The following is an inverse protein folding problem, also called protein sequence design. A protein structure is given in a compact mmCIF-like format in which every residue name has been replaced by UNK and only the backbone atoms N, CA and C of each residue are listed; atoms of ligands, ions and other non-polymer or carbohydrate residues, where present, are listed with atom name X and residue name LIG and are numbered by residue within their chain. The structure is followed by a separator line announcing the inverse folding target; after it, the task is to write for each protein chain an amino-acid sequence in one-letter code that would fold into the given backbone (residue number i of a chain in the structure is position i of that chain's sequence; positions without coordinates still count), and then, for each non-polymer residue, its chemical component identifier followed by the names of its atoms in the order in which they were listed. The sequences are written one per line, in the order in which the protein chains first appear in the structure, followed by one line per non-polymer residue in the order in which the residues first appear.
data_IF_537456564705
#
_entry.id   IF_537456564705
#
_cell.length_a   1.000
_cell.length_b   1.000
_cell.length_c   1.000
_cell.angle_alpha   90.00
_cell.angle_beta   90.00
_cell.angle_gamma   90.00
#
_symmetry.space_group_name_H-M   'P 1'
#
loop_
_entity.id
_entity.type
_entity.pdbx_description
1 polymer ?
#
# COMPACT_ATOMS: atom_id res chain seq x y z
N UNK A 1 10.02 18.00 2.21
CA UNK A 1 8.76 18.23 1.11
C UNK A 1 9.96 18.33 -0.10
N UNK A 2 9.93 17.36 -1.31
CA UNK A 2 10.75 18.12 -2.68
C UNK A 2 9.52 19.05 -3.38
N UNK A 3 10.12 20.24 -3.30
CA UNK A 3 9.01 21.53 -4.02
C UNK A 3 9.35 21.07 -5.50
N UNK A 4 8.53 20.77 -5.99
CA UNK A 4 8.67 20.58 -7.78
C UNK A 4 8.03 21.46 -7.95
N UNK A 5 8.61 22.12 -9.43
CA UNK A 5 7.86 23.45 -9.82
C UNK A 5 6.75 22.65 -10.55
N UNK A 6 5.45 22.99 -10.26
CA UNK A 6 4.27 22.94 -10.19
C UNK A 6 3.87 22.97 -12.04
N UNK A 7 4.53 24.50 -12.29
CA UNK A 7 4.28 24.51 -13.63
C UNK A 7 5.04 24.28 -14.77
N UNK A 8 7.31 23.61 -14.70
CA UNK A 8 7.19 22.45 -14.90
C UNK A 8 6.84 21.28 -15.41
N UNK A 9 6.25 20.77 -14.77
CA UNK A 9 4.97 19.46 -14.51
C UNK A 9 3.77 19.53 -15.60
N UNK A 10 3.16 20.77 -15.26
CA UNK A 10 1.67 21.22 -16.26
C UNK A 10 2.50 21.46 -17.52
N UNK A 11 3.74 22.30 -18.04
CA UNK A 11 3.83 22.30 -18.82
C UNK A 11 4.64 20.49 -19.77
N UNK A 12 5.32 20.10 -18.85
CA UNK A 12 5.26 18.29 -19.54
C UNK A 12 3.70 17.68 -19.82
N UNK A 13 2.72 17.91 -18.79
CA UNK A 13 1.22 17.00 -19.29
C UNK A 13 1.18 18.19 -20.43
N UNK A 14 1.17 19.35 -21.07
CA UNK A 14 0.37 19.24 -22.01
C UNK A 14 1.01 19.07 -23.35
N UNK A 15 2.05 18.59 -22.88
CA UNK A 15 2.84 18.39 -24.27
C UNK A 15 2.79 16.67 -24.37
N UNK A 16 2.09 16.07 -23.61
CA UNK A 16 1.83 14.72 -23.21
C UNK A 16 0.74 14.26 -23.81
N UNK A 17 0.35 13.09 -24.20
CA UNK A 17 -0.47 12.40 -24.78
C UNK A 17 -1.35 11.84 -23.24
N UNK A 18 -0.77 10.48 -22.92
CA UNK A 18 -0.72 9.63 -21.83
C UNK A 18 0.40 10.30 -20.91
N UNK A 19 -0.84 10.46 -19.43
CA UNK A 19 0.04 11.01 -17.98
C UNK A 19 -0.43 9.20 -17.10
N UNK A 20 0.83 8.89 -17.05
CA UNK A 20 0.86 7.88 -15.75
C UNK A 20 1.22 8.52 -14.77
N UNK A 21 0.26 7.86 -13.56
CA UNK A 21 0.96 8.21 -12.10
C UNK A 21 0.68 7.46 -11.23
N UNK A 22 1.86 6.57 -10.50
CA UNK A 22 2.24 6.15 -9.42
C UNK A 22 1.18 6.35 -8.26
N UNK A 23 0.08 5.85 -7.88
CA UNK A 23 -0.45 5.95 -6.56
C UNK A 23 -0.12 6.12 -5.57
N UNK A 24 1.21 4.71 -4.80
CA UNK A 24 1.45 4.71 -4.26
C UNK A 24 2.67 5.72 -3.46
N UNK A 25 3.32 6.13 -4.77
CA UNK A 25 4.60 6.76 -5.08
C UNK A 25 4.44 7.88 -5.04
N UNK A 26 3.52 8.64 -5.65
CA UNK A 26 3.09 10.07 -6.73
C UNK A 26 1.56 10.69 -5.52
N UNK A 27 0.42 10.00 -5.57
CA UNK A 27 -1.03 10.45 -5.16
C UNK A 27 -1.29 10.48 -4.00
N UNK A 28 -0.75 9.49 -3.51
CA UNK A 28 -1.12 9.30 -1.73
C UNK A 28 0.38 9.53 -1.21
N UNK A 29 0.04 10.23 0.46
CA UNK A 29 1.00 9.56 1.51
C UNK A 29 0.89 8.56 2.34
N UNK A 30 1.69 8.50 2.81
CA UNK A 30 2.15 6.80 3.56
C UNK A 30 2.34 8.16 5.00
N UNK A 31 1.20 8.44 6.05
CA UNK A 31 1.63 8.59 7.69
C UNK A 31 2.75 7.20 8.31
N UNK A 32 3.53 6.85 7.25
CA UNK A 32 5.24 5.97 8.51
C UNK A 32 5.75 6.09 7.23
N UNK A 33 7.21 5.81 8.05
CA UNK A 33 8.75 6.06 7.57
C UNK A 33 8.82 4.85 6.58
N UNK A 34 8.26 3.73 6.39
CA UNK A 34 8.54 2.43 5.47
C UNK A 34 6.95 2.04 5.58
N UNK A 35 6.31 1.40 4.39
CA UNK A 35 5.59 0.86 4.48
C UNK A 35 5.02 -0.02 5.46
N UNK A 36 6.09 -1.14 6.00
CA UNK A 36 6.48 -2.04 6.53
C UNK A 36 6.50 -1.87 8.13
N UNK A 37 6.10 -0.70 8.55
CA UNK A 37 5.44 0.01 9.86
C UNK A 37 4.46 -0.18 9.95
N UNK A 38 3.61 -0.18 8.94
CA UNK A 38 2.02 -0.67 9.62
C UNK A 38 1.45 -1.99 9.99
N UNK A 39 2.81 -2.68 9.62
CA UNK A 39 2.67 -3.86 10.28
C UNK A 39 2.95 -4.23 12.38
N UNK A 40 3.25 -2.85 12.26
CA UNK A 40 3.68 -3.05 13.72
C UNK A 40 2.21 -2.26 14.80
N UNK A 41 1.30 -1.62 13.60
CA UNK A 41 0.10 -1.54 14.25
C UNK A 41 -0.83 -2.25 14.00
N UNK A 42 -0.80 -3.45 13.11
CA UNK A 42 -1.91 -4.56 13.44
C UNK A 42 -1.58 -5.38 13.59
N UNK A 43 -0.11 -5.66 14.97
CA UNK A 43 -0.13 -6.24 15.89
C UNK A 43 -0.81 -5.65 17.07
N UNK A 44 -0.35 -3.97 17.12
CA UNK A 44 -1.08 -3.56 18.30
C UNK A 44 -2.16 -3.15 18.13
N UNK A 45 -2.81 -3.24 17.19
CA UNK A 45 -4.46 -3.52 16.76
C UNK A 45 -4.97 -4.62 17.30
N UNK A 46 -4.46 -5.71 16.57
CA UNK A 46 -5.28 -7.30 17.41
C UNK A 46 -5.18 -7.41 18.80
N UNK A 47 -3.61 -7.22 18.66
CA UNK A 47 -3.68 -7.36 20.63
C UNK A 47 -4.42 -6.25 21.30
N UNK A 48 -5.12 -5.60 20.95
CA UNK A 48 -6.06 -4.78 21.95
C UNK A 48 -7.46 -4.99 21.88
N UNK A 49 -7.75 -6.23 20.85
CA UNK A 49 -9.13 -6.41 20.39
C UNK A 49 -9.14 -8.70 20.82
N UNK A 50 -7.98 -9.09 21.06
CA UNK A 50 -7.94 -10.30 21.49
C UNK A 50 -7.73 -10.39 23.07
N UNK A 51 -8.25 -11.80 22.60
CA UNK A 51 -7.82 -12.28 24.09
C UNK A 51 -6.52 -12.75 24.15
N UNK A 52 -5.82 -12.55 25.75
CA UNK A 52 -4.65 -13.25 25.81
C UNK A 52 -3.89 -14.17 24.93
N UNK A 53 -4.19 -15.24 24.39
CA UNK A 53 -4.14 -16.56 24.03
C UNK A 53 -4.21 -16.59 22.13
N UNK A 54 -4.82 -15.20 22.10
CA UNK A 54 -5.11 -15.01 20.14
C UNK A 54 -4.21 -13.87 20.02
N UNK A 55 -2.96 -13.59 20.95
CA UNK A 55 -2.05 -12.21 20.85
C UNK A 55 -1.55 -12.41 20.12
N UNK A 56 -0.78 -11.59 18.75
CA UNK A 56 0.43 -11.82 18.35
C UNK A 56 1.40 -11.59 19.02
N UNK A 57 2.80 -11.98 18.73
CA UNK A 57 4.26 -11.35 18.74
C UNK A 57 5.10 -11.47 17.75
N UNK A 58 5.98 -10.44 17.33
CA UNK A 58 6.90 -10.28 16.19
C UNK A 58 6.01 -9.92 14.94
N UNK A 59 5.29 -9.85 14.78
CA UNK A 59 3.90 -9.64 13.55
C UNK A 59 4.84 -8.87 12.29
N UNK A 60 5.39 -7.87 12.91
CA UNK A 60 5.97 -7.54 11.49
C UNK A 60 6.82 -8.17 10.77
N UNK A 61 7.81 -8.48 11.71
CA UNK A 61 8.82 -9.77 11.35
C UNK A 61 8.38 -10.49 10.49
N UNK A 62 7.50 -11.60 10.26
CA UNK A 62 6.64 -12.60 10.18
C UNK A 62 5.84 -12.26 9.11
N UNK A 63 5.73 -10.77 8.68
CA UNK A 63 4.76 -10.68 7.82
C UNK A 63 5.66 -10.33 6.52
N UNK A 64 6.73 -9.63 7.39
CA UNK A 64 7.99 -9.28 5.77
C UNK A 64 8.77 -10.79 5.53
N UNK A 65 8.50 -11.85 6.27
CA UNK A 65 9.64 -12.84 6.05
C UNK A 65 8.34 -13.76 4.73
N UNK A 66 6.95 -13.64 5.21
CA UNK A 66 5.89 -14.75 4.63
C UNK A 66 5.89 -13.62 2.99
N UNK A 67 6.16 -12.48 3.14
CA UNK A 67 5.99 -11.49 1.68
C UNK A 67 7.05 -12.39 0.74
N UNK A 68 8.28 -11.88 0.93
CA UNK A 68 9.54 -12.55 0.90
C UNK A 68 9.25 -13.73 0.20
N UNK A 69 9.18 -14.93 1.32
CA UNK A 69 8.84 -16.39 0.71
C UNK A 69 7.71 -16.52 -0.34
N UNK A 70 6.56 -15.36 -0.21
CA UNK A 70 5.72 -15.37 -1.66
C UNK A 70 6.45 -15.24 -2.96
N UNK A 71 7.09 -14.20 -2.63
CA UNK A 71 8.27 -13.64 -3.83
C UNK A 71 9.23 -14.44 -4.66
N UNK A 72 9.35 -15.41 -3.63
CA UNK A 72 10.36 -16.50 -3.71
C UNK A 72 9.57 -17.68 -4.54
N UNK A 73 8.84 -18.30 -3.94
CA UNK A 73 7.65 -19.05 -4.89
C UNK A 73 6.84 -18.69 -5.78
N UNK A 74 6.43 -17.51 -6.13
CA UNK A 74 5.69 -17.16 -7.64
C UNK A 74 7.07 -16.77 -8.63
N UNK A 75 8.10 -17.18 -8.10
CA UNK A 75 9.04 -16.75 -9.13
C UNK A 75 8.94 -15.02 -9.62
N UNK A 76 7.61 -14.16 -9.27
CA UNK A 76 7.24 -13.13 -9.59
C UNK A 76 7.53 -12.06 -8.54
N UNK A 77 8.28 -10.50 -9.05
CA UNK A 77 7.83 -9.54 -8.14
C UNK A 77 5.92 -9.28 -7.72
N UNK A 78 5.22 -9.52 -8.47
CA UNK A 78 4.18 -9.66 -7.76
C UNK A 78 3.54 -10.50 -6.87
N UNK A 79 2.87 -10.28 -6.08
CA UNK A 79 2.09 -11.09 -4.96
C UNK A 79 0.98 -10.74 -4.67
N UNK A 80 0.04 -11.61 -4.11
CA UNK A 80 -1.29 -11.15 -3.78
C UNK A 80 -0.97 -10.66 -2.11
N UNK A 81 -1.79 -10.18 -1.79
CA UNK A 81 -1.92 -10.39 0.22
C UNK A 81 -2.34 -12.16 0.65
N UNK A 82 -3.14 -12.71 0.02
CA UNK A 82 -3.62 -13.77 0.08
C UNK A 82 -2.54 -14.67 -0.25
N UNK A 83 -2.05 -14.63 -1.05
CA UNK A 83 -0.30 -15.63 -1.48
C UNK A 83 0.82 -15.04 -0.13
N UNK A 84 0.26 -14.04 0.68
CA UNK A 84 1.49 -13.68 1.68
C UNK A 84 1.33 -14.40 2.60
N UNK A 85 0.02 -14.25 3.51
CA UNK A 85 -1.05 -15.14 4.37
C UNK A 85 -0.49 -16.64 4.23
N UNK A 86 -0.87 -16.88 3.19
CA UNK A 86 -0.28 -18.75 2.89
C UNK A 86 0.67 -18.81 3.49
N UNK A 87 2.12 -18.07 3.46
CA UNK A 87 3.20 -18.36 3.63
C UNK A 87 3.07 -17.75 5.38
N UNK A 88 2.37 -17.30 6.18
CA UNK A 88 2.71 -17.22 7.66
C UNK A 88 2.02 -17.75 8.02
N UNK A 89 3.13 -18.84 8.77
CA UNK A 89 3.11 -19.83 9.38
C UNK A 89 2.70 -20.29 11.33
N UNK A 90 2.35 -18.93 11.89
CA UNK A 90 1.95 -19.36 13.28
C UNK A 90 0.93 -18.99 13.44
N UNK A 91 -0.25 -18.70 12.65
CA UNK A 91 -2.05 -18.53 13.53
C UNK A 91 -2.91 -19.19 12.30
N UNK A 92 -3.71 -19.72 13.43
CA UNK A 92 -4.32 -20.53 12.71
C UNK A 92 -5.63 -19.38 11.29
N UNK A 93 -6.32 -20.57 10.96
CA UNK A 93 -7.28 -19.16 9.94
C UNK A 93 -8.06 -18.65 10.09
N UNK A 94 -8.66 -18.06 11.23
CA UNK A 94 -9.44 -17.57 11.93
C UNK A 94 -8.63 -15.98 12.28
N UNK A 95 -7.78 -16.06 13.03
CA UNK A 95 -6.45 -15.24 13.79
C UNK A 95 -5.65 -14.49 11.76
N UNK A 96 -5.58 -15.24 11.19
CA UNK A 96 -5.34 -14.91 9.37
C UNK A 96 -6.34 -14.10 8.71
N UNK A 97 -7.57 -14.38 8.97
CA UNK A 97 -8.45 -13.21 8.50
C UNK A 97 -8.45 -12.14 9.49
N UNK A 98 -8.52 -12.24 10.84
CA UNK A 98 -8.89 -10.81 10.94
C UNK A 98 -7.26 -10.07 10.89
N UNK A 99 -6.20 -10.87 10.67
CA UNK A 99 -4.81 -9.90 10.20
C UNK A 99 -4.99 -9.65 9.07
N UNK A 100 -5.61 -9.91 7.83
CA UNK A 100 -5.91 -9.37 6.70
C UNK A 100 -6.43 -8.08 6.74
N UNK A 101 -8.05 -8.16 7.46
CA UNK A 101 -8.94 -7.33 7.99
C UNK A 101 -8.52 -6.06 8.34
N UNK A 102 -7.44 -6.48 9.43
CA UNK A 102 -6.19 -5.24 10.47
C UNK A 102 -5.39 -4.22 9.31
N UNK A 103 -4.71 -5.52 8.89
CA UNK A 103 -3.54 -4.85 7.70
C UNK A 103 -4.16 -3.73 6.43
N UNK A 104 -5.34 -4.22 5.93
CA UNK A 104 -5.71 -3.74 4.82
C UNK A 104 -7.00 -2.34 5.64
N UNK A 105 -7.33 -2.36 7.25
CA UNK A 105 -7.46 -1.08 8.09
C UNK A 105 -6.45 -0.47 8.12
N UNK A 106 -5.23 -0.90 8.68
CA UNK A 106 -4.75 0.15 9.08
C UNK A 106 -3.67 0.48 8.01
N UNK A 107 -3.60 0.22 6.51
CA UNK A 107 -3.04 0.73 5.46
C UNK A 107 -3.97 1.90 5.05
N UNK A 108 -5.06 1.51 4.91
CA UNK A 108 -6.17 2.67 4.67
C UNK A 108 -5.92 3.93 5.69
N UNK A 109 -6.12 3.58 6.78
CA UNK A 109 -6.00 4.89 7.92
C UNK A 109 -4.39 5.57 7.85
N UNK A 110 -3.69 4.58 7.38
CA UNK A 110 -2.08 5.38 7.11
C UNK A 110 -1.77 6.15 5.70
N UNK A 111 -2.70 6.06 5.14
CA UNK A 111 -3.06 6.64 3.64
C UNK A 111 -3.33 8.09 3.51
N UNK A 112 -2.87 8.84 3.06
CA UNK A 112 -3.29 10.78 2.85
C UNK A 112 -3.01 10.81 1.64
N UNK A 113 -4.23 11.60 1.06
CA UNK A 113 -3.96 11.92 -0.43
C UNK A 113 -3.19 13.30 -0.63
N UNK A 114 -2.03 12.86 -1.57
CA UNK A 114 -1.14 14.17 -1.43
C UNK A 114 -1.66 15.10 -2.66
N UNK A 115 -2.20 16.40 -1.82
CA UNK A 115 -3.33 17.63 -2.49
C UNK A 115 -2.34 17.81 -3.66
N UNK A 116 -1.10 18.33 -3.49
CA UNK A 116 -0.29 18.91 -4.59
C UNK A 116 -0.51 18.04 -6.40
N UNK A 117 0.22 16.72 -6.04
CA UNK A 117 -0.17 15.41 -7.00
C UNK A 117 -1.74 15.44 -7.24
N UNK A 118 -2.37 15.45 -6.49
CA UNK A 118 -3.75 15.25 -7.15
C UNK A 118 -4.23 16.66 -8.04
N UNK A 119 -3.95 17.55 -7.53
CA UNK A 119 -4.03 18.78 -8.81
C UNK A 119 -3.35 18.46 -9.41
N UNK A 120 -2.25 17.86 -9.84
CA UNK A 120 -1.84 17.86 -11.24
C UNK A 120 -2.43 16.41 -11.76
N UNK A 121 -2.92 15.64 -11.49
CA UNK A 121 -3.90 14.71 -12.07
C UNK A 121 -4.39 15.31 -12.31
N UNK A 122 -5.36 16.05 -11.33
CA UNK A 122 -7.48 17.24 -11.94
C UNK A 122 -6.93 17.74 -13.30
N UNK A 123 -5.38 18.60 -13.50
CA UNK A 123 -4.81 19.61 -14.50
C UNK A 123 -5.01 18.16 -15.87
N UNK A 124 -4.29 17.06 -16.04
CA UNK A 124 -4.35 16.22 -16.45
C UNK A 124 -5.79 16.02 -17.34
N UNK A 125 -6.45 15.84 -16.86
CA UNK A 125 -7.58 15.19 -16.57
C UNK A 125 -8.92 16.30 -16.93
N UNK A 126 -8.25 17.50 -16.50
CA UNK A 126 -9.32 18.32 -17.37
C UNK A 126 -8.97 19.31 -19.03
N UNK A 127 -7.07 18.70 -19.32
CA UNK A 127 -6.67 18.86 -20.87
C UNK A 127 -7.06 17.89 -21.56
N UNK A 128 -7.85 17.21 -20.79
CA UNK A 128 -8.22 15.72 -22.05
C UNK A 128 -6.90 14.77 -22.22
N UNK A 129 -6.26 14.72 -21.14
CA UNK A 129 -5.11 13.72 -21.48
C UNK A 129 -5.66 12.39 -21.11
N UNK A 130 -5.22 11.29 -21.73
CA UNK A 130 -5.28 9.95 -21.25
C UNK A 130 -4.62 9.67 -20.09
N UNK A 131 -4.78 9.93 -19.10
CA UNK A 131 -4.52 9.29 -17.55
C UNK A 131 -4.67 7.90 -17.17
N UNK A 132 -3.31 7.21 -16.65
CA UNK A 132 -3.15 5.74 -16.62
C UNK A 132 -2.80 5.66 -15.07
N UNK A 133 -3.31 5.12 -14.09
CA UNK A 133 -3.11 5.06 -12.42
C UNK A 133 -2.46 3.51 -12.51
N UNK A 134 -0.99 3.26 -11.69
CA UNK A 134 -0.54 2.34 -11.26
C UNK A 134 0.02 2.05 -9.91
N UNK A 135 0.26 0.99 -9.90
CA UNK A 135 0.52 0.06 -8.55
C UNK A 135 0.83 -0.75 -8.56
N UNK A 136 2.57 -0.80 -7.82
CA UNK A 136 2.89 -2.03 -8.01
C UNK A 136 3.19 -3.02 -6.53
N UNK A 137 1.61 -2.91 -5.76
CA UNK A 137 1.32 -3.30 -4.70
C UNK A 137 0.72 -5.00 -4.60
N UNK A 138 0.87 -5.57 -3.26
CA UNK A 138 0.07 -6.56 -2.86
C UNK A 138 -1.25 -6.25 -2.71
N UNK A 139 -1.86 -5.24 -2.99
CA UNK A 139 -3.26 -4.36 -2.50
C UNK A 139 -4.23 -5.06 -3.84
N UNK A 140 -5.21 -5.16 -3.18
CA UNK A 140 -6.05 -5.90 -4.64
C UNK A 140 -6.60 -4.11 -5.72
N UNK A 141 -6.97 -4.11 -6.62
CA UNK A 141 -7.48 -3.01 -7.15
C UNK A 141 -9.11 -2.39 -6.73
N UNK A 142 -9.29 -3.23 -5.59
CA UNK A 142 -10.92 -2.89 -5.36
C UNK A 142 -10.57 -2.30 -3.56
N UNK A 143 -9.14 -1.96 -3.57
CA UNK A 143 -8.45 -1.66 -1.89
C UNK A 143 -9.29 -0.22 -2.13
#
# INVERSE_FOLDING_TARGET
MRKYDKEIIQKKIDKAEIVSFDIFDTLVFRLVNKPSDVFEFVNLLHNSKSERDDNVYNFKSERIKAEEKARLKSGRQEVTLLGIYQNVGNYNNEIKRKLIEEELFCEKAFILPNIETIGLYRYALKNNKKVIIISDTYLSETF
#
